data_IF_193067824038
#
_entry.id   IF_193067824038
#
_cell.length_a   1.000
_cell.length_b   1.000
_cell.length_c   1.000
_cell.angle_alpha   90.00
_cell.angle_beta   90.00
_cell.angle_gamma   90.00
#
_symmetry.space_group_name_H-M   'P 1'
#
loop_
_entity.id
_entity.type
_entity.pdbx_description
1 polymer ?
#
# COMPACT_ATOMS: atom_id res chain seq x y z
N UNK A 1 -7.18 -14.16 30.93
CA UNK A 1 -7.81 -13.65 30.00
C UNK A 1 -6.40 -12.89 29.12
N UNK A 2 -6.57 -13.64 27.82
CA UNK A 2 -5.13 -13.00 26.75
C UNK A 2 -5.48 -11.34 26.21
N UNK A 3 -6.77 -11.12 26.30
CA UNK A 3 -7.39 -9.72 25.42
C UNK A 3 -7.16 -8.79 26.63
N UNK A 4 -6.67 -8.77 27.80
CA UNK A 4 -6.61 -7.62 28.47
C UNK A 4 -4.70 -7.64 29.25
N UNK A 5 -4.32 -8.41 28.11
CA UNK A 5 -3.05 -7.78 27.98
C UNK A 5 -2.13 -7.73 26.67
N UNK A 6 -3.19 -7.40 25.35
CA UNK A 6 -3.13 -7.19 24.23
C UNK A 6 -3.14 -5.42 24.25
N UNK A 7 -1.59 -5.01 23.72
CA UNK A 7 -1.40 -4.26 23.35
C UNK A 7 -2.17 -2.83 22.31
N UNK A 8 -2.47 -2.12 22.69
CA UNK A 8 -3.71 -1.64 21.76
C UNK A 8 -3.12 -1.41 20.28
N UNK A 9 -1.94 -0.74 20.69
CA UNK A 9 -1.20 -0.10 19.82
C UNK A 9 -0.53 -1.78 18.47
N UNK A 10 -0.65 -2.64 18.82
CA UNK A 10 -0.55 -3.87 18.06
C UNK A 10 -1.60 -4.07 17.18
N UNK A 11 -2.71 -4.01 17.65
CA UNK A 11 -4.19 -4.32 17.13
C UNK A 11 -3.89 -2.69 16.01
N UNK A 12 -3.52 -2.18 16.00
CA UNK A 12 -3.26 -0.42 15.54
C UNK A 12 -2.44 -0.61 13.82
N UNK A 13 -1.58 -1.75 14.40
CA UNK A 13 -0.26 -1.83 13.51
C UNK A 13 -1.08 -1.88 11.41
N UNK A 14 -0.27 -1.20 10.97
CA UNK A 14 -0.87 -1.16 9.74
C UNK A 14 -0.32 -1.94 8.41
N UNK A 15 -0.96 -3.15 8.16
CA UNK A 15 0.00 -3.98 7.18
C UNK A 15 0.07 -3.54 5.98
N UNK A 16 1.55 -3.83 5.06
CA UNK A 16 1.63 -2.85 3.89
C UNK A 16 2.18 -4.54 2.69
N UNK A 17 1.22 -4.43 1.76
CA UNK A 17 2.14 -5.50 0.80
C UNK A 17 3.04 -4.72 0.04
N UNK A 18 4.17 -4.78 -0.32
CA UNK A 18 5.17 -4.01 -1.20
C UNK A 18 5.27 -5.11 -2.88
N UNK A 19 4.46 -4.11 -3.86
CA UNK A 19 4.71 -5.09 -5.07
C UNK A 19 5.60 -4.08 -5.80
N UNK A 20 7.19 -4.51 -6.06
CA UNK A 20 7.93 -4.10 -7.18
C UNK A 20 8.93 -5.45 -7.56
N UNK A 21 9.51 -5.18 -9.03
CA UNK A 21 10.03 -6.56 -9.84
C UNK A 21 11.83 -6.04 -9.05
N UNK A 22 11.71 -5.31 -9.16
CA UNK A 22 13.01 -4.66 -8.16
C UNK A 22 13.33 -5.48 -7.03
N UNK A 23 14.20 -6.07 -6.84
CA UNK A 23 14.73 -6.84 -5.37
C UNK A 23 15.48 -5.93 -4.39
N UNK A 24 15.97 -4.79 -4.85
CA UNK A 24 17.14 -3.59 -4.31
C UNK A 24 15.95 -2.81 -4.06
N UNK A 25 14.88 -2.62 -4.52
CA UNK A 25 13.77 -1.51 -4.35
C UNK A 25 12.62 -1.94 -2.93
N UNK A 26 12.35 -3.40 -3.58
CA UNK A 26 11.35 -3.93 -2.55
C UNK A 26 12.36 -3.73 -1.17
N UNK A 27 13.28 -4.24 -0.76
CA UNK A 27 14.29 -4.37 0.17
C UNK A 27 14.61 -2.66 0.70
N UNK A 28 14.49 -1.70 -0.17
CA UNK A 28 14.60 -0.53 0.62
C UNK A 28 13.43 -0.22 1.10
N UNK A 29 11.95 -0.31 0.13
CA UNK A 29 10.82 -0.39 1.02
C UNK A 29 10.64 -1.09 2.21
N UNK A 30 10.91 -2.02 2.58
CA UNK A 30 10.79 -3.03 3.64
C UNK A 30 11.61 -2.10 4.43
N UNK A 31 12.34 -1.75 4.33
CA UNK A 31 13.13 -0.81 5.17
C UNK A 31 12.79 0.46 6.06
N UNK A 32 11.97 1.00 5.24
CA UNK A 32 11.45 2.40 5.34
C UNK A 32 9.99 1.89 6.09
N UNK A 33 9.14 1.30 5.80
CA UNK A 33 8.13 0.73 6.39
C UNK A 33 8.18 -0.01 7.77
N UNK A 34 9.83 -0.68 7.73
CA UNK A 34 10.01 -0.75 9.24
C UNK A 34 10.58 -0.28 10.29
N UNK A 35 11.15 1.15 9.64
CA UNK A 35 11.78 2.20 10.30
C UNK A 35 11.13 2.60 11.47
N UNK A 36 9.69 2.17 11.67
CA UNK A 36 8.97 2.62 13.00
C UNK A 36 7.91 1.93 13.65
N UNK A 37 7.74 1.56 14.87
CA UNK A 37 6.06 1.00 15.21
C UNK A 37 5.21 1.62 14.21
N UNK A 38 4.16 0.95 14.06
CA UNK A 38 2.75 1.08 13.49
C UNK A 38 2.81 0.97 12.35
N UNK A 39 3.56 0.08 11.55
CA UNK A 39 3.75 0.08 10.24
C UNK A 39 4.38 -1.62 9.92
N UNK A 40 4.08 -2.52 9.39
CA UNK A 40 5.09 -3.61 9.53
C UNK A 40 4.70 -4.39 7.76
N UNK A 41 5.44 -4.77 7.33
CA UNK A 41 5.60 -5.34 5.57
C UNK A 41 4.58 -6.91 5.86
N UNK A 42 3.52 -6.81 5.55
CA UNK A 42 2.88 -8.42 5.69
C UNK A 42 3.39 -9.28 4.48
N UNK A 43 4.00 -8.75 3.39
CA UNK A 43 4.14 -9.83 2.19
C UNK A 43 4.93 -8.79 1.16
N UNK A 44 5.53 -9.59 -0.39
CA UNK A 44 5.84 -8.98 -1.08
C UNK A 44 5.50 -9.69 -2.28
N UNK A 45 5.28 -9.10 -3.82
CA UNK A 45 5.31 -9.48 -4.46
C UNK A 45 6.14 -8.57 -5.90
N UNK A 46 6.49 -9.81 -7.00
CA UNK A 46 7.37 -9.23 -8.10
C UNK A 46 7.16 -9.11 -9.42
N UNK A 47 5.34 -9.23 -9.32
CA UNK A 47 4.49 -8.82 -10.59
C UNK A 47 3.05 -8.63 -10.38
N UNK A 48 2.67 -8.44 -11.83
CA UNK A 48 1.59 -8.07 -11.39
C UNK A 48 0.13 -9.24 -10.51
N UNK A 49 0.59 -10.70 -11.20
CA UNK A 49 -0.27 -11.73 -10.83
C UNK A 49 -0.06 -11.87 -9.45
N UNK A 50 1.65 -11.57 -8.80
CA UNK A 50 1.64 -12.12 -7.79
C UNK A 50 0.89 -11.08 -7.01
N UNK A 51 1.42 -10.20 -7.31
CA UNK A 51 0.18 -8.69 -6.68
C UNK A 51 -1.11 -8.88 -6.31
N UNK A 52 -1.91 -9.38 -6.82
CA UNK A 52 -3.60 -9.95 -6.99
C UNK A 52 -3.41 -11.09 -6.19
N UNK A 53 -2.76 -12.27 -6.47
CA UNK A 53 -2.61 -13.12 -5.16
C UNK A 53 -2.27 -12.45 -3.95
N UNK A 54 -1.69 -12.24 -3.63
CA UNK A 54 -0.95 -11.64 -1.92
C UNK A 54 -2.07 -10.74 -1.56
N UNK A 55 -2.39 -9.95 -2.60
CA UNK A 55 -3.69 -8.78 -2.01
C UNK A 55 -4.77 -9.74 -1.63
N UNK A 56 -5.52 -10.67 -2.15
CA UNK A 56 -6.16 -11.65 -2.04
C UNK A 56 -6.22 -12.24 -0.62
N UNK A 57 -4.96 -13.08 -0.45
CA UNK A 57 -4.43 -13.59 0.57
C UNK A 57 -4.37 -13.39 1.99
N UNK A 58 -3.53 -11.59 1.82
CA UNK A 58 -3.00 -10.96 2.81
C UNK A 58 -4.47 -9.73 3.15
N UNK A 59 -4.67 -9.89 2.22
CA UNK A 59 -5.58 -8.56 2.84
C UNK A 59 -5.25 -7.24 3.67
N UNK A 60 -4.24 -6.97 3.09
CA UNK A 60 -3.36 -5.62 3.64
C UNK A 60 -4.27 -4.48 3.59
N UNK A 61 -3.94 -3.12 4.77
CA UNK A 61 -4.19 -1.98 4.86
C UNK A 61 -3.93 -1.51 3.84
N UNK A 62 -2.67 -0.98 3.33
CA UNK A 62 -2.10 -0.52 2.13
C UNK A 62 -1.38 -1.41 1.51
N UNK A 63 -1.19 -1.24 -0.03
CA UNK A 63 -0.59 -2.07 -0.64
C UNK A 63 0.42 -0.88 -1.90
N UNK A 64 1.95 -0.97 -1.67
CA UNK A 64 2.60 -0.25 -2.27
C UNK A 64 2.82 -1.00 -3.88
N UNK A 65 2.42 -0.16 -5.12
CA UNK A 65 2.36 -0.55 -5.81
C UNK A 65 3.21 -0.20 -7.20
N UNK A 66 4.15 -0.77 -7.97
CA UNK A 66 4.68 -0.39 -8.91
C UNK A 66 4.17 -0.38 -9.98
N UNK A 67 4.03 0.26 -11.06
CA UNK A 67 3.23 0.35 -12.44
C UNK A 67 4.26 -0.51 -13.26
N UNK A 68 5.34 -0.80 -13.59
CA UNK A 68 6.24 -1.26 -14.55
C UNK A 68 6.98 -2.61 -13.90
N UNK A 69 6.02 -3.54 -14.29
CA UNK A 69 6.55 -5.47 -13.77
C UNK A 69 6.34 -6.00 -14.61
N UNK A 70 6.63 -7.11 -14.70
CA UNK A 70 7.09 -8.10 -15.83
C UNK A 70 5.63 -9.11 -15.85
N UNK A 71 4.97 -9.50 -16.94
CA UNK A 71 3.86 -10.53 -16.98
C UNK A 71 2.83 -9.67 -17.12
N UNK A 72 2.57 -8.79 -15.65
CA UNK A 72 1.69 -8.20 -15.81
C UNK A 72 2.00 -6.64 -15.10
N UNK A 73 1.68 -5.74 -15.74
CA UNK A 73 1.85 -4.63 -15.11
C UNK A 73 1.10 -4.04 -13.55
N UNK A 74 1.46 -2.99 -12.98
CA UNK A 74 0.66 -2.42 -12.09
C UNK A 74 -0.26 -1.97 -12.49
N UNK A 75 -0.46 -1.02 -13.23
CA UNK A 75 -1.78 -0.64 -13.75
C UNK A 75 -3.25 -1.45 -14.14
N UNK A 76 -2.13 -2.57 -14.91
CA UNK A 76 -3.26 -4.26 -15.12
C UNK A 76 -3.66 -4.30 -14.25
N UNK A 77 -3.05 -4.99 -13.05
CA UNK A 77 -3.26 -5.47 -11.34
C UNK A 77 -4.12 -4.36 -11.18
N UNK A 78 -4.37 -2.72 -11.04
CA UNK A 78 -4.80 -2.21 -9.79
C UNK A 78 -6.49 -2.77 -9.98
N UNK A 79 -7.17 -2.71 -11.00
CA UNK A 79 -8.74 -3.25 -11.27
C UNK A 79 -8.80 -4.25 -10.33
N UNK A 80 -7.82 -5.17 -10.62
CA UNK A 80 -8.01 -6.82 -9.87
C UNK A 80 -8.02 -7.16 -8.38
N UNK A 81 -6.91 -5.88 -7.73
CA UNK A 81 -6.10 -5.76 -6.79
C UNK A 81 -7.88 -4.86 -6.04
N UNK A 82 -8.07 -4.19 -6.59
CA UNK A 82 -9.09 -3.38 -5.49
C UNK A 82 -10.33 -4.18 -5.94
N UNK A 83 -10.59 -4.89 -6.76
CA UNK A 83 -11.40 -5.83 -6.81
C UNK A 83 -11.89 -7.51 -5.52
N UNK A 84 -10.40 -7.66 -5.26
CA UNK A 84 -10.10 -8.59 -4.62
C UNK A 84 -9.71 -8.30 -2.95
N UNK A 85 -9.44 -7.37 -2.99
CA UNK A 85 -8.70 -6.47 -1.60
C UNK A 85 -9.50 -5.13 -1.84
N UNK A 86 -10.96 -4.77 -1.57
CA UNK A 86 -11.22 -3.64 -1.72
C UNK A 86 -10.72 -2.80 -0.71
N UNK A 87 -10.95 -3.33 0.53
CA UNK A 87 -10.56 -2.29 1.68
C UNK A 87 -9.48 -1.73 1.78
N UNK A 88 -8.44 -2.58 0.85
CA UNK A 88 -6.71 -1.70 1.20
C UNK A 88 -6.72 -0.86 0.03
N UNK A 89 -5.80 0.06 0.36
CA UNK A 89 -5.94 1.38 0.31
C UNK A 89 -4.36 1.48 -1.11
N UNK A 90 -4.43 1.68 -1.99
CA UNK A 90 -3.23 1.84 -3.07
C UNK A 90 -2.30 2.85 -3.35
N UNK A 91 -1.18 3.19 -2.83
CA UNK A 91 0.11 4.30 -2.73
C UNK A 91 0.84 3.38 -4.32
N UNK A 92 0.93 4.14 -5.57
CA UNK A 92 1.40 3.78 -6.41
C UNK A 92 2.54 4.04 -7.00
N UNK A 93 4.06 3.74 -6.31
CA UNK A 93 5.46 4.24 -6.32
C UNK A 93 5.79 3.75 -7.71
N UNK A 94 6.13 5.01 -8.82
CA UNK A 94 6.68 4.75 -9.89
C UNK A 94 7.37 5.20 -10.39
N UNK A 95 8.34 5.24 -11.02
CA UNK A 95 9.60 6.16 -12.20
C UNK A 95 8.79 6.93 -13.07
N UNK A 96 7.66 7.00 -13.26
CA UNK A 96 7.27 8.03 -14.52
C UNK A 96 6.97 9.12 -13.88
N UNK A 97 6.98 10.38 -14.73
CA UNK A 97 6.07 11.59 -13.74
C UNK A 97 4.66 11.31 -13.83
N UNK A 98 4.45 11.82 -12.13
CA UNK A 98 2.81 12.50 -11.85
C UNK A 98 1.75 13.06 -12.70
N UNK A 99 2.90 14.23 -13.65
CA UNK A 99 2.19 14.57 -14.84
C UNK A 99 1.47 14.29 -15.89
N UNK A 100 2.01 12.99 -15.87
CA UNK A 100 1.92 11.99 -17.46
C UNK A 100 0.77 10.75 -16.66
N UNK A 101 1.23 10.32 -15.91
CA UNK A 101 0.34 9.34 -15.24
C UNK A 101 -0.82 9.30 -14.62
N UNK A 102 -0.43 9.88 -13.51
CA UNK A 102 -0.91 10.35 -11.93
C UNK A 102 -2.19 10.36 -12.57
N UNK A 103 -3.08 11.01 -13.53
CA UNK A 103 -4.76 10.67 -13.49
C UNK A 103 -5.12 9.70 -13.55
N UNK A 104 -4.63 9.13 -14.68
CA UNK A 104 -5.07 7.31 -15.28
C UNK A 104 -5.13 6.62 -14.22
N UNK A 105 -3.87 6.73 -13.49
CA UNK A 105 -3.55 5.76 -12.52
C UNK A 105 -4.44 5.75 -10.96
N UNK A 106 -4.80 7.12 -10.87
CA UNK A 106 -5.80 7.51 -10.08
C UNK A 106 -7.08 6.93 -10.52
N UNK A 107 -7.59 7.44 -11.42
CA UNK A 107 -9.04 6.70 -12.00
C UNK A 107 -8.90 5.82 -12.06
N UNK A 108 -7.88 4.53 -12.63
CA UNK A 108 -7.84 3.29 -12.18
C UNK A 108 -8.46 2.65 -10.50
N UNK A 109 -8.35 3.52 -10.00
CA UNK A 109 -8.16 2.87 -8.40
C UNK A 109 -7.58 3.42 -7.69
N UNK A 110 -5.72 3.92 -7.74
CA UNK A 110 -5.17 4.28 -6.49
C UNK A 110 -5.42 5.35 -5.84
N UNK A 111 -4.85 4.99 -4.80
CA UNK A 111 -5.88 6.24 -3.75
C UNK A 111 -4.40 7.21 -3.21
N UNK A 112 -3.06 7.38 -3.74
CA UNK A 112 -2.34 8.30 -3.96
C UNK A 112 -1.00 7.57 -5.20
N UNK A 113 -0.64 8.74 -5.60
CA UNK A 113 0.25 8.67 -6.85
C UNK A 113 2.03 9.19 -6.25
N UNK A 114 2.88 8.30 -5.77
CA UNK A 114 4.23 9.16 -5.92
C UNK A 114 4.95 8.82 -6.74
N UNK A 115 6.26 9.82 -7.33
CA UNK A 115 7.36 9.01 -7.98
C UNK A 115 8.55 8.59 -7.29
N UNK A 116 9.47 7.74 -7.63
CA UNK A 116 10.09 7.06 -7.06
C UNK A 116 11.43 7.52 -6.29
N UNK A 117 11.19 8.86 -7.22
CA UNK A 117 12.19 9.88 -6.04
C UNK A 117 11.58 10.06 -5.13
N UNK A 118 11.03 9.59 -4.26
CA UNK A 118 10.31 10.55 -3.30
C UNK A 118 11.12 9.94 -1.64
N UNK A 119 11.59 11.26 -1.26
CA UNK A 119 12.00 10.44 -0.06
C UNK A 119 11.51 9.38 0.75
N UNK A 120 12.42 8.64 2.05
CA UNK A 120 11.71 7.74 2.41
C UNK A 120 10.97 8.12 3.85
N UNK A 121 10.60 9.46 4.18
CA UNK A 121 9.94 9.77 4.98
C UNK A 121 8.39 10.28 4.04
N UNK A 122 8.70 11.23 3.34
CA UNK A 122 7.96 11.17 2.15
C UNK A 122 6.53 10.21 2.32
N UNK A 123 7.57 9.06 1.65
CA UNK A 123 6.96 7.50 1.77
C UNK A 123 5.76 7.00 2.64
N UNK A 124 6.94 7.13 4.17
CA UNK A 124 6.04 6.62 5.20
C UNK A 124 5.06 7.62 5.42
N UNK A 125 4.86 8.83 5.13
CA UNK A 125 4.22 9.64 5.63
C UNK A 125 2.71 9.24 4.68
N UNK A 126 3.07 9.22 3.36
CA UNK A 126 2.05 9.08 2.83
C UNK A 126 0.92 7.76 3.45
N UNK A 127 1.80 7.03 3.51
CA UNK A 127 0.96 5.62 3.96
C UNK A 127 0.45 5.54 5.89
N UNK A 128 0.91 6.19 6.17
CA UNK A 128 0.63 6.32 7.56
C UNK A 128 -0.34 7.72 7.61
N UNK A 129 -0.63 8.65 6.32
CA UNK A 129 -1.37 9.54 6.43
C UNK A 129 -2.93 9.06 5.52
N UNK A 130 -2.59 8.74 4.90
CA UNK A 130 -3.63 7.32 4.23
C UNK A 130 -4.73 6.88 4.89
N UNK A 131 -3.93 6.25 5.45
CA UNK A 131 -5.21 5.13 6.82
C UNK A 131 -5.63 6.00 8.05
N UNK A 132 -4.67 7.15 8.39
CA UNK A 132 -5.56 7.92 9.05
C UNK A 132 -6.79 8.90 8.84
N UNK A 133 -6.73 9.33 7.40
CA UNK A 133 -7.64 9.93 6.58
C UNK A 133 -8.60 9.14 6.64
N UNK A 134 -8.56 8.25 6.11
CA UNK A 134 -9.60 7.08 5.97
C UNK A 134 -10.61 7.10 7.33
N UNK A 135 -9.30 6.58 8.41
CA UNK A 135 -10.27 6.15 9.61
C UNK A 135 -11.43 7.37 10.26
N UNK A 136 -10.86 8.42 9.72
CA UNK A 136 -11.32 10.34 9.77
C UNK A 136 -12.63 10.12 9.36
N UNK A 137 -12.71 9.88 8.28
CA UNK A 137 -13.89 9.69 6.72
C UNK A 137 -14.62 8.99 7.53
N UNK A 138 -14.39 7.73 8.59
CA UNK A 138 -15.32 6.53 8.45
C UNK A 138 -16.17 6.90 10.11
N UNK A 139 -15.27 7.73 10.69
CA UNK A 139 -15.63 8.02 12.47
C UNK A 139 -16.47 8.78 12.40
N UNK A 140 -16.65 9.73 11.83
CA UNK A 140 -17.81 10.46 11.69
C UNK A 140 -19.28 9.70 11.39
N UNK A 141 -19.33 8.88 10.88
CA UNK A 141 -20.30 8.10 10.21
C UNK A 141 -20.97 7.17 10.95
N UNK A 142 -20.25 6.31 11.49
CA UNK A 142 -20.36 5.43 12.66
C UNK A 142 -21.04 6.32 14.17
N UNK A 143 -20.96 7.90 14.36
CA UNK A 143 -21.34 8.24 15.49
C UNK A 143 -22.68 8.85 15.11
N UNK A 144 -23.25 8.33 13.52
CA UNK A 144 -24.96 9.22 13.60
C UNK A 144 -25.60 7.94 13.95
#
# INVERSE_FOLDING_TARGET
MVLANVDPRRSESISVLICDDAADMRELLVQIVGQRDGLHVAGEAADGIEAIAEARRLQPNVIVLDLSMPRMTGLEALPEIKRVAPAALVVVLSGFSASIVAADVLAAGADRYLEKGASPTLIRETIEGLVRTEARAVAPLMRG
#
